data_IF_152746431986
#
_entry.id   IF_152746431986
#
_cell.length_a   1.000
_cell.length_b   1.000
_cell.length_c   1.000
_cell.angle_alpha   90.00
_cell.angle_beta   90.00
_cell.angle_gamma   90.00
#
_symmetry.space_group_name_H-M   'P 1'
#
loop_
_entity.id
_entity.type
_entity.pdbx_description
1 polymer ?
#
# COMPACT_ATOMS: atom_id res chain seq x y z
N UNK A 1 -10.18 -29.82 -6.73
CA UNK A 1 -11.08 -28.85 -5.87
C UNK A 1 -10.10 -27.36 -5.18
N UNK A 2 -9.32 -26.50 -6.30
CA UNK A 2 -10.26 -25.18 -6.47
C UNK A 2 -10.27 -24.07 -5.42
N UNK A 3 -8.96 -23.33 -5.14
CA UNK A 3 -8.97 -22.30 -3.79
C UNK A 3 -9.45 -21.36 -4.41
N UNK A 4 -9.78 -20.90 -5.88
CA UNK A 4 -9.98 -20.01 -6.51
C UNK A 4 -11.55 -19.16 -6.52
N UNK A 5 -12.01 -19.93 -5.37
CA UNK A 5 -13.75 -19.35 -5.20
C UNK A 5 -14.61 -18.81 -4.27
N UNK A 6 -13.63 -18.90 -3.11
CA UNK A 6 -14.11 -18.53 -1.90
C UNK A 6 -13.81 -16.48 -1.33
N UNK A 7 -14.31 -15.65 -2.37
CA UNK A 7 -14.85 -14.97 -1.86
C UNK A 7 -16.03 -13.74 -2.37
N UNK A 8 -16.14 -14.41 -3.69
CA UNK A 8 -17.16 -13.75 -4.55
C UNK A 8 -18.50 -14.43 -3.99
N UNK A 9 -18.47 -15.78 -4.21
CA UNK A 9 -19.56 -16.35 -3.57
C UNK A 9 -20.17 -16.24 -1.97
N UNK A 10 -18.85 -15.64 -1.24
CA UNK A 10 -19.35 -16.24 -0.10
C UNK A 10 -19.71 -14.35 0.31
N UNK A 11 -19.39 -13.36 0.15
CA UNK A 11 -19.54 -11.86 0.08
C UNK A 11 -20.82 -10.78 -0.43
N UNK A 12 -21.63 -11.54 -1.82
CA UNK A 12 -22.73 -10.82 -2.13
C UNK A 12 -22.25 -9.51 -2.66
N UNK A 13 -21.27 -8.52 -2.29
CA UNK A 13 -21.15 -7.29 -2.05
C UNK A 13 -20.64 -7.03 -3.50
N UNK A 14 -21.28 -6.98 -4.28
CA UNK A 14 -20.47 -5.99 -5.31
C UNK A 14 -21.16 -4.17 -4.96
N UNK A 15 -19.69 -3.41 -4.67
CA UNK A 15 -19.78 -1.94 -4.90
C UNK A 15 -20.69 -1.28 -6.02
N UNK A 16 -21.67 -0.96 -6.12
CA UNK A 16 -22.39 -0.66 -6.95
C UNK A 16 -22.41 0.78 -6.76
N UNK A 17 -21.96 1.43 -7.92
CA UNK A 17 -21.34 2.65 -7.73
C UNK A 17 -22.39 3.26 -8.14
N UNK A 18 -22.77 4.40 -6.91
CA UNK A 18 -24.49 4.78 -7.30
C UNK A 18 -24.10 6.15 -7.65
N UNK A 19 -24.49 6.56 -9.15
CA UNK A 19 -24.00 7.39 -9.61
C UNK A 19 -24.84 7.26 -11.63
N UNK A 20 -26.02 7.24 -11.46
CA UNK A 20 -27.02 6.99 -12.82
C UNK A 20 -28.36 7.40 -12.15
N UNK A 21 -29.15 8.31 -11.84
CA UNK A 21 -30.61 9.07 -11.97
C UNK A 21 -30.68 9.53 -12.60
N UNK A 22 -32.03 8.86 -13.74
CA UNK A 22 -32.08 9.33 -15.25
C UNK A 22 -32.55 11.06 -15.04
N UNK A 23 -32.87 12.39 -15.90
CA UNK A 23 -33.90 12.69 -15.86
C UNK A 23 -33.58 13.49 -17.49
N UNK A 24 -34.29 13.46 -18.14
CA UNK A 24 -34.87 13.72 -19.74
C UNK A 24 -35.18 14.98 -20.05
N UNK A 25 -35.01 15.59 -21.16
CA UNK A 25 -35.49 16.91 -21.60
C UNK A 25 -34.93 18.11 -21.76
N UNK A 26 -34.41 18.28 -23.11
CA UNK A 26 -34.57 19.38 -24.03
C UNK A 26 -33.68 20.74 -24.65
N UNK A 27 -33.87 21.41 -25.49
CA UNK A 27 -32.84 21.89 -26.30
C UNK A 27 -32.72 23.44 -26.13
N UNK A 28 -31.51 23.67 -25.88
CA UNK A 28 -31.31 25.02 -26.43
C UNK A 28 -30.46 26.31 -26.41
N UNK A 29 -29.21 26.52 -27.96
CA UNK A 29 -28.60 27.52 -28.10
C UNK A 29 -27.58 27.96 -27.36
N UNK A 30 -26.39 28.05 -27.93
CA UNK A 30 -25.36 28.77 -28.43
C UNK A 30 -24.97 30.59 -27.23
N UNK A 31 -23.51 30.51 -26.97
CA UNK A 31 -22.81 31.72 -27.44
C UNK A 31 -21.60 31.38 -26.97
N UNK A 32 -20.75 32.22 -28.00
CA UNK A 32 -19.12 32.01 -27.89
C UNK A 32 -19.22 33.36 -27.04
N UNK A 33 -17.93 33.02 -26.88
CA UNK A 33 -16.77 33.90 -25.61
C UNK A 33 -15.09 33.55 -25.87
N UNK A 34 -14.23 34.72 -26.41
CA UNK A 34 -13.19 34.67 -27.08
C UNK A 34 -11.65 34.90 -25.72
N UNK A 35 -10.63 33.84 -26.18
CA UNK A 35 -9.81 34.35 -25.99
C UNK A 35 -9.00 34.61 -23.79
N UNK A 36 -7.56 33.77 -23.52
CA UNK A 36 -6.45 34.70 -23.61
C UNK A 36 -5.64 33.04 -22.96
N UNK A 37 -4.49 33.44 -23.28
CA UNK A 37 -3.36 32.75 -23.42
C UNK A 37 -2.71 32.38 -22.00
N UNK A 38 -2.22 31.43 -21.67
CA UNK A 38 -0.81 31.58 -20.79
C UNK A 38 -0.63 31.33 -19.23
N UNK A 39 0.09 30.38 -18.35
CA UNK A 39 1.12 29.54 -18.75
C UNK A 39 0.71 28.48 -17.99
N UNK A 40 1.49 27.37 -18.88
CA UNK A 40 1.41 25.93 -18.32
C UNK A 40 1.95 25.77 -16.83
N UNK A 41 1.40 25.06 -15.80
CA UNK A 41 2.08 24.63 -14.80
C UNK A 41 1.85 22.99 -14.49
N UNK A 42 2.29 22.44 -13.90
CA UNK A 42 2.54 20.78 -14.01
C UNK A 42 1.95 20.12 -13.01
N UNK A 43 0.42 19.68 -13.73
CA UNK A 43 0.02 18.57 -12.86
C UNK A 43 0.51 17.32 -12.95
N UNK A 44 0.86 16.99 -11.61
CA UNK A 44 1.05 15.79 -11.54
C UNK A 44 -0.35 14.53 -11.91
N UNK A 45 0.17 14.24 -13.22
CA UNK A 45 -1.04 12.94 -13.34
C UNK A 45 -0.78 11.65 -12.38
N UNK A 46 -1.58 11.50 -11.53
CA UNK A 46 -2.10 10.15 -10.71
C UNK A 46 -2.40 9.19 -12.19
N UNK A 47 -1.09 8.51 -12.71
CA UNK A 47 -1.52 7.46 -13.31
C UNK A 47 -2.30 5.71 -12.68
N UNK A 48 -3.36 5.80 -13.39
CA UNK A 48 -3.94 4.63 -12.84
C UNK A 48 -2.54 3.35 -13.26
N UNK A 49 -2.26 2.48 -12.55
CA UNK A 49 -1.42 1.42 -13.28
C UNK A 49 -2.24 0.49 -13.74
N UNK A 50 -2.01 1.06 -15.38
CA UNK A 50 -1.91 0.51 -16.42
C UNK A 50 -1.26 -1.09 -16.46
N UNK A 51 -1.43 -1.70 -16.61
CA UNK A 51 -0.67 -3.18 -16.92
C UNK A 51 -0.36 -3.09 -18.16
N UNK A 52 0.36 -2.44 -19.11
CA UNK A 52 0.29 -2.60 -20.77
C UNK A 52 1.68 -3.98 -20.81
N UNK A 53 1.15 -5.10 -21.09
CA UNK A 53 1.98 -6.42 -21.17
C UNK A 53 1.35 -6.01 -22.97
N UNK A 54 3.19 -5.91 -23.70
CA UNK A 54 3.59 -5.80 -24.79
C UNK A 54 3.44 -7.32 -25.33
N UNK A 55 2.89 -7.70 -25.98
CA UNK A 55 2.83 -9.35 -26.84
C UNK A 55 2.26 -9.20 -27.90
N UNK A 56 3.10 -8.62 -28.87
CA UNK A 56 2.29 -8.84 -30.50
C UNK A 56 3.61 -9.61 -31.34
N UNK A 57 3.10 -10.63 -31.78
CA UNK A 57 3.97 -11.69 -32.97
C UNK A 57 4.52 -13.16 -32.78
N UNK A 58 3.82 -14.03 -33.49
CA UNK A 58 4.83 -15.12 -34.08
C UNK A 58 4.98 -16.43 -33.07
N UNK A 59 4.38 -17.49 -32.92
CA UNK A 59 4.54 -18.75 -33.66
C UNK A 59 3.33 -19.32 -34.09
N UNK A 60 2.91 -20.10 -35.16
CA UNK A 60 2.17 -20.83 -35.72
C UNK A 60 2.97 -22.34 -36.19
N UNK A 61 2.89 -23.22 -35.38
CA UNK A 61 3.39 -24.46 -36.10
C UNK A 61 3.78 -25.37 -34.82
N UNK A 62 3.02 -26.97 -34.96
CA UNK A 62 3.92 -28.06 -35.05
C UNK A 62 2.41 -28.96 -33.76
N UNK A 63 1.51 -29.34 -34.77
CA UNK A 63 0.65 -30.80 -34.73
C UNK A 63 1.63 -32.03 -34.87
N UNK A 64 1.96 -32.47 -34.06
CA UNK A 64 2.16 -34.05 -34.30
C UNK A 64 2.09 -35.27 -33.11
N UNK A 65 1.42 -36.25 -33.21
CA UNK A 65 1.26 -37.06 -31.89
C UNK A 65 2.36 -38.21 -32.47
N UNK A 66 2.64 -38.51 -30.85
CA UNK A 66 2.92 -39.88 -31.16
C UNK A 66 2.70 -40.69 -29.72
N UNK A 67 1.54 -41.39 -29.89
CA UNK A 67 1.48 -42.48 -28.68
C UNK A 67 2.42 -43.50 -28.56
N UNK A 68 3.35 -44.04 -27.72
CA UNK A 68 3.63 -45.39 -27.36
C UNK A 68 3.87 -45.44 -25.77
N UNK A 69 2.98 -46.29 -25.70
CA UNK A 69 3.01 -47.48 -24.43
C UNK A 69 4.02 -47.84 -23.97
N UNK A 70 4.94 -47.61 -22.94
CA UNK A 70 5.75 -48.48 -22.35
C UNK A 70 5.65 -48.75 -20.95
N UNK A 71 5.06 -49.86 -20.17
CA UNK A 71 5.15 -49.89 -18.76
C UNK A 71 6.27 -50.34 -18.48
N UNK A 72 7.20 -49.41 -17.61
CA UNK A 72 8.43 -49.70 -17.20
C UNK A 72 8.78 -49.00 -15.55
N UNK A 73 8.63 -49.73 -14.40
CA UNK A 73 9.01 -48.77 -13.47
C UNK A 73 9.80 -47.59 -13.54
N UNK A 74 9.53 -46.47 -13.17
CA UNK A 74 10.17 -45.61 -12.99
C UNK A 74 9.79 -45.35 -11.10
N UNK A 75 10.44 -45.54 -10.60
CA UNK A 75 10.66 -44.09 -9.13
C UNK A 75 11.07 -43.12 -9.52
N UNK A 76 10.33 -42.68 -9.06
CA UNK A 76 9.94 -41.37 -9.37
C UNK A 76 10.61 -40.10 -8.66
N UNK A 77 11.99 -39.95 -9.52
CA UNK A 77 13.19 -38.55 -8.61
C UNK A 77 12.35 -38.14 -8.46
N UNK A 78 12.02 -36.98 -7.87
CA UNK A 78 11.65 -36.10 -7.37
C UNK A 78 12.57 -35.08 -8.06
N UNK A 79 11.76 -34.32 -8.74
CA UNK A 79 12.10 -32.93 -9.60
C UNK A 79 13.40 -32.58 -8.78
N UNK A 80 14.32 -31.77 -9.25
CA UNK A 80 15.18 -30.88 -8.39
C UNK A 80 14.37 -29.81 -7.72
N UNK A 81 14.90 -29.08 -6.28
CA UNK A 81 14.04 -27.93 -6.19
C UNK A 81 13.77 -26.82 -6.84
N UNK A 82 13.02 -26.12 -7.07
CA UNK A 82 12.55 -24.85 -7.79
C UNK A 82 14.19 -23.89 -7.34
N UNK A 83 15.07 -23.08 -8.09
CA UNK A 83 15.94 -21.94 -7.73
C UNK A 83 15.37 -21.14 -6.74
N UNK A 84 15.74 -20.76 -5.58
CA UNK A 84 15.56 -19.68 -4.63
C UNK A 84 16.47 -18.56 -5.06
N UNK A 85 15.99 -17.41 -5.57
CA UNK A 85 16.29 -15.94 -5.38
C UNK A 85 15.92 -15.14 -4.32
N UNK A 86 16.65 -14.48 -3.36
CA UNK A 86 16.78 -13.94 -2.40
C UNK A 86 16.96 -12.34 -2.66
N UNK A 87 16.09 -11.40 -2.61
CA UNK A 87 16.50 -10.12 -2.70
C UNK A 87 15.85 -9.65 -1.45
N UNK A 88 16.95 -8.21 -1.24
CA UNK A 88 16.55 -6.90 -0.08
C UNK A 88 15.35 -6.61 -0.34
N UNK A 89 14.79 -5.62 0.31
CA UNK A 89 13.61 -4.95 0.48
C UNK A 89 13.80 -3.36 -0.58
N UNK A 90 15.52 -3.44 -0.39
CA UNK A 90 16.40 -1.94 -1.13
C UNK A 90 16.40 -2.71 -2.72
N UNK A 91 15.89 -3.71 -2.59
CA UNK A 91 16.46 -4.02 -4.21
C UNK A 91 15.90 -5.21 -4.88
N UNK A 92 14.76 -4.42 -4.85
CA UNK A 92 13.55 -5.78 -5.50
C UNK A 92 13.89 -5.80 -6.58
N UNK A 93 13.60 -6.95 -7.54
CA UNK A 93 13.81 -7.01 -8.99
C UNK A 93 12.66 -6.00 -9.73
N UNK A 94 12.93 -5.71 -10.85
CA UNK A 94 12.00 -5.02 -11.10
C UNK A 94 11.79 -5.55 -12.77
N UNK A 95 12.34 -6.17 -13.35
CA UNK A 95 12.32 -7.53 -13.96
C UNK A 95 12.69 -8.99 -14.10
N UNK A 96 11.38 -9.53 -14.53
CA UNK A 96 12.00 -10.94 -14.02
C UNK A 96 12.28 -11.80 -15.19
N UNK A 97 13.47 -12.36 -15.35
CA UNK A 97 13.70 -12.88 -16.52
C UNK A 97 12.77 -13.55 -17.26
N UNK A 98 13.18 -13.42 -18.84
CA UNK A 98 11.99 -14.37 -20.00
C UNK A 98 11.80 -15.39 -19.50
N UNK A 99 12.64 -16.62 -19.60
CA UNK A 99 13.09 -17.87 -19.08
C UNK A 99 12.19 -18.46 -17.82
N UNK A 100 12.51 -17.65 -16.86
CA UNK A 100 11.49 -18.15 -16.38
C UNK A 100 9.99 -17.87 -16.93
N UNK A 101 9.01 -18.48 -16.28
CA UNK A 101 7.64 -18.59 -16.68
C UNK A 101 6.78 -18.45 -15.89
N UNK A 102 6.81 -19.01 -14.26
CA UNK A 102 6.13 -18.71 -13.33
C UNK A 102 7.11 -18.82 -12.31
N UNK A 103 6.16 -18.39 -11.04
CA UNK A 103 6.96 -17.73 -9.62
C UNK A 103 5.96 -17.74 -8.63
N UNK A 104 6.77 -18.27 -7.51
CA UNK A 104 6.02 -17.58 -6.30
C UNK A 104 6.86 -16.56 -5.25
N UNK A 105 6.02 -15.30 -4.72
CA UNK A 105 7.06 -14.42 -4.36
C UNK A 105 6.50 -14.63 -2.57
N UNK A 106 7.65 -14.58 -1.87
CA UNK A 106 7.46 -14.69 -0.37
C UNK A 106 8.27 -13.51 -0.04
N UNK A 107 7.53 -12.73 0.55
CA UNK A 107 7.93 -11.52 1.31
C UNK A 107 8.04 -11.86 3.02
N UNK A 108 8.89 -11.67 3.34
CA UNK A 108 9.54 -11.65 4.73
C UNK A 108 9.50 -10.37 5.52
N UNK A 109 8.93 -9.33 6.72
CA UNK A 109 8.52 -9.05 6.99
C UNK A 109 8.03 -7.92 6.38
N UNK A 110 6.34 -8.45 5.72
CA UNK A 110 5.59 -7.56 4.95
C UNK A 110 5.02 -6.82 5.32
N UNK A 111 4.95 -5.90 6.75
CA UNK A 111 5.38 -5.21 7.23
C UNK A 111 6.02 -3.86 6.84
N UNK A 112 7.14 -4.05 6.01
CA UNK A 112 7.59 -2.90 5.16
C UNK A 112 6.68 -2.43 3.75
N UNK A 113 5.68 -3.44 3.46
CA UNK A 113 5.14 -2.65 2.20
C UNK A 113 3.61 -1.81 2.26
N UNK A 114 3.23 -1.52 3.67
CA UNK A 114 2.13 -1.05 4.29
C UNK A 114 1.74 0.21 3.61
N UNK A 115 2.53 1.20 3.07
CA UNK A 115 2.38 2.23 2.00
C UNK A 115 2.12 2.58 0.80
N UNK A 116 1.09 2.83 0.05
CA UNK A 116 1.19 2.70 -1.18
C UNK A 116 1.75 3.57 -1.97
N UNK A 117 1.97 5.00 -1.07
CA UNK A 117 3.40 6.12 -1.78
C UNK A 117 4.86 5.55 -1.52
N UNK A 118 5.36 4.31 -0.89
CA UNK A 118 6.70 3.81 -0.94
C UNK A 118 6.73 3.14 -2.50
N UNK A 119 8.34 3.59 -2.86
CA UNK A 119 8.80 2.72 -4.05
C UNK A 119 8.75 1.49 -3.73
N UNK A 120 8.87 0.90 -2.74
CA UNK A 120 9.43 -0.24 -2.17
C UNK A 120 7.76 -1.31 -2.60
N UNK A 121 6.96 -0.78 -1.79
CA UNK A 121 5.04 -1.11 -1.75
C UNK A 121 4.96 -0.80 -3.42
N UNK A 122 5.36 -0.37 -4.02
CA UNK A 122 4.96 -0.45 -5.76
C UNK A 122 5.73 -1.58 -6.85
N UNK A 123 7.01 -1.60 -6.01
CA UNK A 123 8.24 -2.90 -6.75
C UNK A 123 7.42 -4.06 -6.39
N UNK A 124 7.23 -4.19 -5.11
CA UNK A 124 6.58 -5.48 -4.85
C UNK A 124 5.31 -5.72 -5.90
N UNK A 125 4.21 -4.69 -5.63
CA UNK A 125 3.31 -4.99 -6.26
C UNK A 125 3.66 -5.33 -7.54
N UNK A 126 4.53 -4.79 -8.66
CA UNK A 126 4.44 -4.98 -9.70
C UNK A 126 5.13 -6.82 -9.95
N UNK A 127 5.73 -7.27 -9.09
CA UNK A 127 5.69 -8.51 -9.16
C UNK A 127 4.77 -9.69 -8.79
N UNK A 128 4.12 -9.44 -7.74
CA UNK A 128 3.11 -9.61 -7.10
C UNK A 128 1.49 -10.01 -8.30
N UNK A 129 1.38 -9.00 -9.01
CA UNK A 129 0.34 -8.69 -9.90
C UNK A 129 0.42 -8.97 -11.27
N UNK A 130 1.44 -9.67 -11.67
CA UNK A 130 2.03 -9.92 -12.81
C UNK A 130 0.97 -11.52 -13.10
N UNK A 131 0.59 -11.56 -14.48
CA UNK A 131 0.34 -13.15 -14.57
C UNK A 131 1.19 -13.93 -14.23
N UNK A 132 2.28 -13.91 -14.29
CA UNK A 132 3.11 -14.89 -14.32
C UNK A 132 3.99 -15.05 -13.04
N UNK A 133 2.95 -13.90 -11.50
CA UNK A 133 3.10 -14.70 -9.93
C UNK A 133 2.04 -15.59 -10.06
N UNK A 134 1.77 -16.95 -9.37
CA UNK A 134 1.12 -17.94 -9.31
C UNK A 134 0.69 -18.03 -7.91
N UNK A 135 1.48 -17.34 -6.86
CA UNK A 135 1.15 -17.21 -5.45
C UNK A 135 2.11 -16.23 -4.25
N UNK A 136 1.62 -15.65 -3.66
CA UNK A 136 2.09 -14.47 -3.11
C UNK A 136 2.17 -15.30 -1.45
N UNK A 137 3.25 -15.24 -0.27
CA UNK A 137 3.08 -15.52 0.88
C UNK A 137 3.88 -14.31 1.58
N UNK A 138 2.67 -13.24 2.54
CA UNK A 138 3.25 -12.20 3.00
C UNK A 138 3.30 -13.12 4.84
N UNK A 139 4.36 -12.81 4.69
CA UNK A 139 5.25 -13.64 6.66
C UNK A 139 5.70 -12.17 7.15
N UNK A 140 4.77 -11.89 8.36
CA UNK A 140 5.26 -10.84 9.44
C UNK A 140 4.66 -11.02 10.63
N UNK A 141 6.01 -10.84 11.72
CA UNK A 141 5.38 -10.77 12.55
C UNK A 141 4.83 -9.89 13.49
N UNK A 142 4.54 -8.73 12.67
CA UNK A 142 3.46 -7.93 13.10
C UNK A 142 2.68 -6.83 11.85
N UNK A 143 1.40 -8.17 11.65
CA UNK A 143 0.51 -8.31 10.33
C UNK A 143 0.04 -6.41 10.16
N UNK A 144 0.30 -5.32 11.48
CA UNK A 144 -0.04 -4.00 11.11
C UNK A 144 0.43 -3.42 12.21
N UNK A 145 1.62 -2.37 11.32
CA UNK A 145 2.70 -1.44 12.13
C UNK A 145 1.49 0.20 12.44
N UNK A 146 1.14 -0.15 14.41
CA UNK A 146 0.06 0.77 15.07
C UNK A 146 -1.03 0.63 14.59
N UNK A 147 -1.16 -0.58 14.09
CA UNK A 147 -3.42 -0.63 14.39
C UNK A 147 -3.74 -0.12 13.00
N UNK A 148 -3.36 0.47 12.03
CA UNK A 148 -4.27 0.96 10.99
C UNK A 148 -4.85 0.61 9.75
N UNK A 149 -6.34 0.71 9.50
CA UNK A 149 -6.58 -0.35 8.68
C UNK A 149 -5.57 0.51 7.22
N UNK A 150 -5.70 1.25 7.01
CA UNK A 150 -4.63 1.99 6.09
C UNK A 150 -3.58 1.25 5.28
N UNK A 151 -2.92 0.54 6.37
CA UNK A 151 -1.43 -0.37 6.56
C UNK A 151 -1.84 -1.31 5.80
N UNK A 152 -3.26 -2.18 5.98
CA UNK A 152 -3.43 -3.18 5.68
C UNK A 152 -3.87 -3.63 3.85
N UNK A 153 -4.19 -2.25 3.00
CA UNK A 153 -4.59 -2.18 1.87
C UNK A 153 -2.96 -2.94 1.14
N UNK A 154 -2.15 -2.44 0.96
CA UNK A 154 -1.22 -2.69 -0.09
C UNK A 154 -1.25 -4.40 -0.22
N UNK A 155 -0.91 -4.77 1.16
CA UNK A 155 -1.20 -6.23 1.54
C UNK A 155 -2.46 -6.82 1.41
N UNK A 156 -3.45 -6.25 1.16
CA UNK A 156 -4.97 -7.30 0.54
C UNK A 156 -4.90 -7.06 -0.78
N UNK A 157 -4.23 -5.87 -1.51
CA UNK A 157 -3.42 -5.86 -2.85
C UNK A 157 -2.57 -6.91 -3.57
N UNK A 158 -1.86 -7.13 -2.50
CA UNK A 158 -0.57 -8.18 -2.98
C UNK A 158 -1.28 -9.78 -3.19
N UNK A 159 -2.12 -10.56 -1.86
CA UNK A 159 -3.05 -11.05 -2.34
C UNK A 159 -4.18 -11.26 -3.00
N UNK A 160 -4.16 -10.00 -3.91
CA UNK A 160 -5.61 -10.13 -4.37
C UNK A 160 -6.63 -10.27 -4.10
N UNK A 161 -6.89 -9.80 -3.02
CA UNK A 161 -8.36 -10.00 -2.21
C UNK A 161 -9.16 -8.79 -2.62
N UNK A 162 -10.91 -9.11 -2.48
CA UNK A 162 -11.96 -8.32 -3.31
C UNK A 162 -11.23 -6.44 -2.86
N UNK A 163 -10.88 -6.27 -1.07
CA UNK A 163 -10.81 -5.06 -0.68
C UNK A 163 -9.44 -4.40 -1.32
N UNK A 164 -8.63 -5.24 -1.75
CA UNK A 164 -7.51 -4.76 -2.65
C UNK A 164 -7.61 -4.19 -3.60
N UNK A 165 -8.60 -4.44 -4.14
CA UNK A 165 -8.98 -3.61 -5.92
C UNK A 165 -9.23 -1.79 -5.69
N UNK A 166 -10.21 -1.38 -5.02
CA UNK A 166 -10.26 -0.06 -4.74
C UNK A 166 -10.21 0.33 -4.03
N UNK A 167 -8.69 1.45 -3.81
CA UNK A 167 -7.74 2.04 -2.81
C UNK A 167 -8.67 3.14 -1.96
N UNK A 168 -9.91 3.45 -2.43
CA UNK A 168 -10.54 4.91 -2.38
C UNK A 168 -12.02 4.19 -2.08
N UNK A 169 -12.64 3.58 -2.08
CA UNK A 169 -13.93 2.87 -1.49
C UNK A 169 -13.29 2.06 -0.16
N UNK A 170 -12.02 0.93 -0.35
CA UNK A 170 -11.66 0.94 0.77
C UNK A 170 -11.36 1.57 2.39
N UNK A 171 -10.72 2.56 1.61
CA UNK A 171 -10.39 3.87 2.51
C UNK A 171 -11.65 4.62 2.80
N UNK A 172 -13.13 4.96 2.22
CA UNK A 172 -13.66 5.27 2.48
C UNK A 172 -14.71 4.37 3.59
N UNK A 173 -14.59 2.90 3.43
CA UNK A 173 -15.44 2.14 4.11
C UNK A 173 -14.70 2.06 5.57
N UNK A 174 -13.73 1.44 5.68
CA UNK A 174 -12.63 0.99 6.65
C UNK A 174 -11.64 2.21 7.33
N UNK A 175 -11.25 3.12 6.38
CA UNK A 175 -10.08 4.14 7.49
C UNK A 175 -10.77 5.65 7.98
N UNK A 176 -12.72 5.47 7.57
CA UNK A 176 -13.09 6.78 7.51
C UNK A 176 -12.50 8.02 6.81
N UNK A 177 -12.69 7.38 5.28
CA UNK A 177 -11.75 8.49 4.41
C UNK A 177 -12.46 9.34 3.89
N UNK A 178 -12.24 10.76 4.18
CA UNK A 178 -12.93 11.56 3.81
C UNK A 178 -12.18 12.88 3.41
N UNK A 179 -13.06 14.00 2.72
CA UNK A 179 -12.61 15.25 2.04
C UNK A 179 -12.43 16.20 3.29
N UNK A 180 -10.78 16.70 3.86
CA UNK A 180 -10.91 18.01 4.67
C UNK A 180 -10.12 18.95 3.97
N UNK A 181 -11.03 19.97 4.25
CA UNK A 181 -10.56 21.45 3.66
C UNK A 181 -10.07 21.89 4.68
N UNK A 182 -9.02 22.37 3.79
CA UNK A 182 -7.54 23.72 4.80
C UNK A 182 -7.94 24.52 4.36
N UNK A 183 -7.85 25.89 5.24
CA UNK A 183 -7.05 27.19 4.80
C UNK A 183 -5.46 27.02 4.44
N UNK A 184 -5.85 27.82 3.26
CA UNK A 184 -4.12 28.26 2.86
C UNK A 184 -3.81 29.60 4.12
N UNK A 185 -3.12 29.26 5.18
CA UNK A 185 -2.20 29.98 6.04
C UNK A 185 -1.93 31.49 5.57
N UNK A 186 -1.74 32.34 5.32
CA UNK A 186 -0.85 32.94 4.30
C UNK A 186 -1.31 34.02 3.15
N UNK A 187 -2.13 34.81 3.24
CA UNK A 187 -2.50 36.33 2.19
C UNK A 187 -2.82 35.83 0.84
N UNK A 188 -3.14 34.97 0.51
CA UNK A 188 -3.60 34.02 -0.60
C UNK A 188 -4.98 33.02 -0.43
N UNK A 189 -5.89 33.37 -0.32
CA UNK A 189 -7.57 33.02 0.28
C UNK A 189 -7.74 31.81 -0.89
N UNK A 190 -7.31 30.69 -0.80
CA UNK A 190 -7.68 29.48 -1.10
C UNK A 190 -8.06 28.13 -0.29
N UNK A 191 -8.92 27.50 -0.72
CA UNK A 191 -9.06 26.68 0.18
C UNK A 191 -8.42 25.44 -0.53
N UNK A 192 -7.87 24.53 0.13
CA UNK A 192 -6.81 23.21 -0.27
C UNK A 192 -8.17 21.89 0.00
N UNK A 193 -8.61 21.30 -0.76
CA UNK A 193 -9.31 20.01 -0.35
C UNK A 193 -8.28 19.28 -0.32
N UNK A 194 -7.76 18.61 0.47
CA UNK A 194 -7.28 17.01 1.05
C UNK A 194 -7.95 15.81 1.19
N UNK A 195 -7.89 14.64 1.02
CA UNK A 195 -8.24 13.17 1.36
C UNK A 195 -7.39 13.13 2.13
N UNK A 196 -8.04 13.00 3.71
CA UNK A 196 -7.87 12.29 4.93
C UNK A 196 -8.29 10.93 4.84
N UNK A 197 -7.73 9.33 4.99
CA UNK A 197 -8.42 8.27 5.45
C UNK A 197 -7.24 7.52 6.64
N UNK A 198 -6.81 8.70 7.68
CA UNK A 198 -6.39 8.63 9.01
C UNK A 198 -7.03 7.69 9.91
N UNK A 199 -7.87 7.63 9.82
CA UNK A 199 -9.33 6.72 10.61
C UNK A 199 -9.45 5.69 10.58
N UNK A 200 -10.35 5.17 11.12
CA UNK A 200 -10.61 3.67 11.73
C UNK A 200 -12.02 3.56 11.56
N UNK A 201 -12.76 2.64 10.54
CA UNK A 201 -14.52 2.14 11.07
C UNK A 201 -14.82 1.05 10.01
N UNK A 202 -15.64 0.20 10.95
CA UNK A 202 -15.82 -1.10 10.61
C UNK A 202 -15.43 -2.35 10.61
N UNK A 203 -13.97 -1.94 11.94
CA UNK A 203 -13.13 -2.87 11.55
C UNK A 203 -13.38 -4.50 12.29
N UNK A 204 -14.33 -4.85 12.94
CA UNK A 204 -15.23 -5.98 13.22
C UNK A 204 -15.70 -6.37 11.63
N UNK A 205 -16.15 -5.92 10.67
CA UNK A 205 -16.66 -7.06 9.86
C UNK A 205 -15.37 -7.17 8.74
N UNK A 206 -14.27 -6.09 8.82
CA UNK A 206 -12.80 -6.17 7.86
C UNK A 206 -12.45 -7.69 8.54
N UNK A 207 -11.86 -7.48 9.73
CA UNK A 207 -11.38 -8.60 10.32
C UNK A 207 -12.05 -9.89 9.75
N UNK A 208 -13.62 -9.83 10.13
CA UNK A 208 -14.42 -11.34 9.91
C UNK A 208 -14.17 -11.48 8.06
N UNK A 209 -14.23 -10.32 7.67
CA UNK A 209 -13.25 -11.15 6.11
C UNK A 209 -12.08 -11.69 5.66
N UNK A 210 -11.47 -10.75 6.34
CA UNK A 210 -9.38 -11.30 6.36
C UNK A 210 -9.48 -12.46 6.54
N UNK A 211 -10.12 -12.86 8.16
CA UNK A 211 -9.89 -14.06 8.92
C UNK A 211 -9.22 -15.32 8.19
N UNK A 212 -9.85 -15.12 6.97
CA UNK A 212 -9.91 -16.64 5.74
C UNK A 212 -8.44 -16.53 5.41
N UNK A 213 -7.94 -14.83 5.57
CA UNK A 213 -6.43 -14.88 4.71
C UNK A 213 -5.50 -14.66 5.50
N UNK A 214 -5.70 -14.89 6.49
CA UNK A 214 -4.57 -14.71 7.68
C UNK A 214 -4.19 -15.73 8.89
N UNK A 215 -3.20 -16.63 8.83
CA UNK A 215 -2.95 -17.33 9.92
C UNK A 215 -2.07 -16.44 10.91
N UNK A 216 -2.64 -16.31 12.07
CA UNK A 216 -2.07 -16.07 13.02
C UNK A 216 -1.90 -16.57 14.54
N UNK A 217 -0.38 -16.98 14.62
CA UNK A 217 0.08 -17.96 15.91
C UNK A 217 0.35 -17.39 16.77
N UNK A 218 -0.14 -17.33 18.12
CA UNK A 218 0.60 -16.39 19.11
C UNK A 218 1.33 -17.60 19.83
N UNK A 219 2.79 -16.79 20.50
CA UNK A 219 3.88 -17.84 21.01
C UNK A 219 3.37 -19.05 22.29
N UNK A 220 1.39 -18.50 22.76
CA UNK A 220 1.10 -20.05 23.31
C UNK A 220 0.22 -20.75 22.45
N UNK A 221 -0.07 -20.60 21.35
CA UNK A 221 -0.41 -21.79 20.67
C UNK A 221 0.15 -22.82 20.25
N UNK A 222 1.36 -22.31 20.01
CA UNK A 222 2.88 -23.03 19.45
C UNK A 222 3.82 -23.52 20.09
N UNK A 223 4.12 -22.78 21.03
CA UNK A 223 5.46 -23.74 22.11
C UNK A 223 5.05 -22.90 23.80
N UNK A 224 5.51 -24.48 24.60
CA UNK A 224 5.60 -24.73 25.96
C UNK A 224 6.57 -24.09 26.33
N UNK A 225 7.10 -22.62 26.79
CA UNK A 225 8.15 -22.53 26.78
C UNK A 225 7.58 -20.87 28.54
N UNK A 226 9.39 -21.63 29.03
CA UNK A 226 9.13 -20.90 30.36
C UNK A 226 8.72 -19.25 30.66
N UNK A 227 8.33 -18.93 31.57
CA UNK A 227 7.54 -17.60 31.40
C UNK A 227 8.75 -16.53 31.57
N UNK A 228 8.65 -15.36 30.54
CA UNK A 228 9.28 -14.20 30.27
C UNK A 228 9.72 -13.07 31.52
N UNK A 229 11.06 -13.37 32.09
CA UNK A 229 11.40 -12.20 32.66
C UNK A 229 12.06 -11.24 32.14
N UNK A 230 11.49 -9.66 32.34
CA UNK A 230 11.44 -8.69 31.59
C UNK A 230 12.22 -7.45 33.13
N UNK A 231 13.92 -7.53 33.26
CA UNK A 231 14.47 -6.49 34.10
C UNK A 231 14.47 -4.93 33.44
N UNK A 232 14.00 -3.86 33.99
CA UNK A 232 14.00 -2.93 34.00
C UNK A 232 15.52 -1.89 34.69
N UNK A 233 16.24 -1.67 34.05
CA UNK A 233 17.49 -1.25 34.68
C UNK A 233 17.52 0.04 34.46
N UNK A 234 17.40 1.18 35.81
CA UNK A 234 17.87 2.73 35.79
C UNK A 234 19.06 3.00 35.49
N UNK A 235 19.67 3.26 34.25
CA UNK A 235 20.91 3.30 34.14
C UNK A 235 21.32 5.25 34.57
N UNK A 236 22.02 5.47 35.13
CA UNK A 236 22.12 7.12 35.30
C UNK A 236 22.88 7.43 34.32
N UNK A 237 22.89 8.46 34.05
CA UNK A 237 23.43 9.40 32.95
C UNK A 237 24.82 10.15 33.56
N UNK A 238 26.00 9.93 33.13
CA UNK A 238 27.27 10.48 33.58
C UNK A 238 27.02 12.51 32.82
N UNK A 239 27.40 13.36 34.59
CA UNK A 239 27.43 14.64 34.41
C UNK A 239 27.65 15.10 33.34
N UNK A 240 28.60 14.71 32.41
CA UNK A 240 28.81 15.15 31.03
C UNK A 240 27.76 15.20 29.83
N UNK A 241 26.89 13.97 29.37
CA UNK A 241 25.65 13.87 29.15
C UNK A 241 24.57 15.00 29.83
N UNK A 242 24.04 14.57 30.70
CA UNK A 242 23.65 15.65 31.39
C UNK A 242 23.78 17.04 31.21
N UNK A 243 24.86 17.74 31.25
CA UNK A 243 25.38 19.18 30.69
C UNK A 243 24.91 19.20 29.35
N UNK A 244 25.40 18.76 28.39
CA UNK A 244 24.77 18.07 27.19
C UNK A 244 23.50 18.14 27.01
N UNK A 245 22.96 17.92 27.67
CA UNK A 245 21.38 17.55 27.05
C UNK A 245 20.75 19.01 27.71
N UNK A 246 21.15 19.52 29.07
CA UNK A 246 21.09 20.78 29.69
C UNK A 246 21.04 22.03 29.00
N UNK A 247 22.29 22.46 28.07
CA UNK A 247 22.79 22.51 26.88
C UNK A 247 21.85 23.16 25.63
N UNK A 248 21.83 22.14 25.08
CA UNK A 248 21.02 21.67 23.93
C UNK A 248 19.35 21.68 24.30
N UNK A 249 18.63 21.57 25.11
CA UNK A 249 17.36 22.35 25.73
C UNK A 249 17.33 23.66 26.16
N UNK A 250 18.60 23.99 26.71
CA UNK A 250 18.41 26.06 25.99
C UNK A 250 18.69 26.33 24.74
N UNK A 251 19.53 25.55 24.01
CA UNK A 251 19.52 26.26 22.69
C UNK A 251 18.31 26.04 22.19
N UNK A 252 17.60 25.36 22.04
CA UNK A 252 16.21 24.68 21.81
C UNK A 252 15.00 25.93 22.21
N UNK A 253 15.13 25.91 23.13
CA UNK A 253 14.44 27.19 24.21
C UNK A 253 14.77 28.49 23.08
N UNK A 254 16.14 28.50 23.24
CA UNK A 254 16.58 30.23 22.72
C UNK A 254 16.25 30.59 21.25
N UNK A 255 16.33 29.24 20.38
CA UNK A 255 15.79 29.47 18.95
C UNK A 255 14.66 29.68 18.78
N UNK A 256 13.78 29.25 19.55
CA UNK A 256 11.85 29.11 19.77
C UNK A 256 11.38 30.84 20.21
N UNK A 257 12.22 30.93 21.11
CA UNK A 257 12.11 32.46 21.37
C UNK A 257 12.49 33.56 20.23
N UNK A 258 13.56 33.08 19.47
CA UNK A 258 13.68 34.10 18.51
C UNK A 258 12.81 33.75 17.65
N UNK A 259 12.58 32.65 16.96
CA UNK A 259 10.96 32.42 15.72
C UNK A 259 10.10 32.96 16.57
N UNK A 260 9.74 32.75 17.60
CA UNK A 260 8.53 33.04 18.01
C UNK A 260 8.37 34.71 17.79
N UNK A 261 9.59 35.55 18.24
CA UNK A 261 9.77 36.92 18.21
C UNK A 261 10.19 37.62 16.74
N UNK A 262 10.31 36.91 16.14
CA UNK A 262 10.26 37.19 14.14
C UNK A 262 8.84 37.19 13.81
N UNK A 263 8.27 36.23 14.29
CA UNK A 263 7.01 35.79 13.88
C UNK A 263 6.57 36.63 14.04
N UNK A 264 6.09 37.14 15.36
CA UNK A 264 5.57 38.23 15.99
C UNK A 264 5.29 39.58 15.35
N UNK A 265 7.07 39.48 15.39
CA UNK A 265 7.78 41.17 14.79
C UNK A 265 6.83 41.30 12.66
N UNK A 266 7.40 40.14 12.52
CA UNK A 266 6.42 39.92 11.02
C UNK A 266 5.32 40.43 10.98
N UNK A 267 3.84 39.58 11.58
CA UNK A 267 2.84 39.83 11.79
C UNK A 267 2.47 41.34 11.88
N UNK A 268 3.18 41.68 13.08
CA UNK A 268 2.98 43.44 13.35
C UNK A 268 3.14 44.22 12.57
N UNK A 269 4.49 43.67 11.37
CA UNK A 269 4.44 45.28 10.43
C UNK A 269 3.26 44.81 9.19
N UNK A 270 2.87 43.74 8.85
CA UNK A 270 1.65 43.35 7.94
C UNK A 270 0.82 43.74 8.44
N UNK A 271 0.03 44.01 9.77
CA UNK A 271 -1.38 45.01 10.40
C UNK A 271 -0.67 46.15 10.26
N UNK A 272 0.46 46.57 9.74
CA UNK A 272 0.82 48.69 9.74
C UNK A 272 0.44 49.06 8.70
N UNK A 273 0.78 47.89 7.51
CA UNK A 273 0.03 48.27 6.13
C UNK A 273 -1.06 48.29 5.43
#
# INVERSE_FOLDING_TARGET
>A
KEWKRTALETTGLRCVDDSTEDTDGSKKDKKKKKTRTSPKKRRSKKKDLIIEDDDSENNRAAKKKNENSDDSDKTSALAPPPPIEIFSWAKVPQKIPKHITQYVVICDEAHCMQSMTSSRTTHVLRLVLSHRCIGVLLLSGTPMKNGKPLNLFPLLKAVKHPFGDKQKAYETHFCAGREKRFNRGGGGGGERVVWDANGSSNLKSLHAHISSHVLHMTKEDCLTLPSKTREYRKVPVSSRHEMLHANAMQDLVSIFVVCLHMHVVRSLKTIRQ
#
